data_IF_647748672391
#
_entry.id   IF_647748672391
#
_cell.length_a   1.000
_cell.length_b   1.000
_cell.length_c   1.000
_cell.angle_alpha   90.00
_cell.angle_beta   90.00
_cell.angle_gamma   90.00
#
_symmetry.space_group_name_H-M   'P 1'
#
loop_
_entity.id
_entity.type
_entity.pdbx_description
1 polymer ?
#
# COMPACT_ATOMS: atom_id res chain seq x y z
N UNK A 1 3.47 25.85 -22.05
CA UNK A 1 3.81 26.29 -20.70
C UNK A 1 2.57 26.20 -19.64
N UNK A 2 2.85 25.19 -19.05
CA UNK A 2 1.51 24.54 -17.82
C UNK A 2 1.08 26.24 -17.17
N UNK A 3 -0.01 26.39 -16.66
CA UNK A 3 -0.24 27.63 -15.73
C UNK A 3 -0.30 27.18 -14.17
N UNK A 4 0.20 28.26 -13.50
CA UNK A 4 0.05 27.43 -11.61
C UNK A 4 -1.23 26.79 -11.38
N UNK A 5 -2.35 27.24 -11.77
CA UNK A 5 -3.48 27.06 -11.81
C UNK A 5 -3.79 25.50 -12.22
N UNK A 6 -2.95 25.18 -13.00
CA UNK A 6 -3.19 23.83 -13.44
C UNK A 6 -1.84 23.10 -12.82
N UNK A 7 -0.84 23.14 -12.77
CA UNK A 7 0.14 22.44 -11.72
C UNK A 7 -1.02 22.54 -10.43
N UNK A 8 -1.02 23.64 -9.61
CA UNK A 8 -1.93 23.56 -8.75
C UNK A 8 -3.01 22.14 -8.68
N UNK A 9 -3.96 22.19 -9.82
CA UNK A 9 -5.00 21.44 -9.81
C UNK A 9 -4.42 19.61 -9.56
N UNK A 10 -3.47 19.16 -10.27
CA UNK A 10 -2.84 18.36 -10.23
C UNK A 10 -2.05 17.94 -8.92
N UNK A 11 -1.55 18.59 -8.55
CA UNK A 11 -0.84 18.53 -7.58
C UNK A 11 -1.49 18.59 -6.10
N UNK A 12 -2.20 19.39 -5.70
CA UNK A 12 -3.30 19.45 -4.56
C UNK A 12 -3.93 17.82 -4.20
N UNK A 13 -4.35 17.47 -5.20
CA UNK A 13 -5.20 16.01 -4.92
C UNK A 13 -4.45 15.08 -4.71
N UNK A 14 -3.25 14.85 -5.07
CA UNK A 14 -2.01 14.55 -5.08
C UNK A 14 -1.46 14.28 -3.36
N UNK A 15 -0.96 15.69 -2.97
CA UNK A 15 -0.73 15.58 -1.38
C UNK A 15 -2.12 15.56 -0.21
N UNK A 16 -3.44 15.71 -0.44
CA UNK A 16 -4.26 15.08 0.11
C UNK A 16 -3.66 13.74 0.19
N UNK A 17 -3.91 12.81 -1.18
CA UNK A 17 -3.57 11.27 -0.74
C UNK A 17 -2.34 11.20 -0.23
N UNK A 18 -1.48 11.64 -0.28
CA UNK A 18 -0.41 11.64 0.92
C UNK A 18 -0.96 11.43 2.34
N UNK A 19 -1.72 12.84 2.68
CA UNK A 19 -1.88 12.76 3.92
C UNK A 19 -2.70 11.88 4.51
N UNK A 20 -3.63 11.62 3.81
CA UNK A 20 -4.24 10.39 4.04
C UNK A 20 -3.88 8.90 4.36
N UNK A 21 -2.84 8.97 3.20
CA UNK A 21 -1.83 8.02 3.69
C UNK A 21 -1.12 7.86 5.28
N UNK A 22 -0.66 9.00 5.45
CA UNK A 22 0.01 9.71 6.85
C UNK A 22 -0.93 9.32 7.77
N UNK A 23 -2.37 9.63 7.77
CA UNK A 23 -3.08 9.43 8.50
C UNK A 23 -3.39 7.44 9.30
N UNK A 24 -3.43 6.98 8.40
CA UNK A 24 -3.50 5.36 8.30
C UNK A 24 -1.82 5.34 9.09
N UNK A 25 -0.95 5.43 8.79
CA UNK A 25 0.10 5.00 9.10
C UNK A 25 0.51 5.78 10.61
N UNK A 26 -0.03 6.62 11.60
CA UNK A 26 -0.17 7.62 12.30
C UNK A 26 -1.13 6.38 13.13
N UNK A 27 -2.46 6.67 12.49
CA UNK A 27 -3.57 5.47 13.36
C UNK A 27 -3.06 4.47 13.61
N UNK A 28 -2.18 3.47 12.85
CA UNK A 28 -1.91 1.79 13.07
C UNK A 28 -0.89 2.34 13.77
N UNK A 29 0.02 2.91 14.12
CA UNK A 29 1.22 3.34 15.03
C UNK A 29 0.54 3.39 16.83
N UNK A 30 -0.23 4.73 16.63
CA UNK A 30 -1.15 4.68 18.31
C UNK A 30 -1.98 3.44 18.36
N UNK A 31 -2.79 3.05 17.80
CA UNK A 31 -3.49 1.96 18.35
C UNK A 31 -2.93 0.28 18.63
N UNK A 32 -1.38 -0.11 17.91
CA UNK A 32 -0.60 -0.81 18.04
C UNK A 32 0.19 -0.29 19.08
N UNK A 33 0.69 0.95 19.29
CA UNK A 33 1.15 1.43 20.65
C UNK A 33 0.38 1.34 22.04
N UNK A 34 -1.27 1.25 22.08
CA UNK A 34 -2.24 0.86 22.97
C UNK A 34 -2.08 -0.60 23.41
N UNK A 35 -1.86 -1.30 22.03
CA UNK A 35 -1.99 -3.28 22.68
C UNK A 35 -0.77 -3.37 23.28
N UNK A 36 0.47 -3.22 22.63
CA UNK A 36 2.00 -3.20 23.61
C UNK A 36 3.30 -2.67 23.02
N UNK A 37 4.10 -2.43 23.70
CA UNK A 37 5.30 -1.90 22.95
C UNK A 37 5.70 -3.36 21.81
N UNK A 38 6.13 -4.34 22.37
CA UNK A 38 6.10 -5.46 21.65
C UNK A 38 5.41 -5.09 19.97
N UNK A 39 4.22 -5.21 19.80
CA UNK A 39 3.22 -5.34 19.13
C UNK A 39 3.35 -3.39 18.01
N UNK A 40 3.82 -2.64 18.53
CA UNK A 40 4.17 -1.53 18.45
C UNK A 40 5.81 -1.92 17.40
N UNK A 41 6.31 -2.37 18.29
CA UNK A 41 8.20 -2.75 17.68
C UNK A 41 7.85 -3.48 16.61
N UNK A 42 7.11 -4.60 16.64
CA UNK A 42 6.99 -5.61 15.80
C UNK A 42 6.42 -4.78 14.35
N UNK A 43 5.22 -4.17 14.62
CA UNK A 43 4.78 -3.51 13.77
C UNK A 43 5.75 -2.36 12.62
N UNK A 44 6.62 -1.53 13.50
CA UNK A 44 7.75 -0.93 13.07
C UNK A 44 9.12 -1.65 12.05
N UNK A 45 9.51 -3.13 12.62
CA UNK A 45 10.58 -3.82 11.95
C UNK A 45 9.33 -4.44 10.57
N UNK A 46 8.72 -4.91 10.90
CA UNK A 46 7.57 -6.08 9.72
C UNK A 46 7.32 -4.31 8.57
N UNK A 47 6.78 -3.27 8.77
CA UNK A 47 6.47 -2.54 8.00
C UNK A 47 7.62 -1.59 7.37
N UNK A 48 8.55 -1.35 7.92
CA UNK A 48 10.04 -1.44 7.23
C UNK A 48 10.43 -2.46 6.62
N UNK A 49 10.14 -3.67 6.62
CA UNK A 49 10.62 -4.82 5.53
C UNK A 49 9.56 -4.75 4.31
N UNK A 50 8.26 -4.33 4.69
CA UNK A 50 7.32 -4.38 3.73
C UNK A 50 7.24 -3.45 2.96
N UNK A 51 7.90 -1.98 3.33
CA UNK A 51 8.15 -0.69 2.88
C UNK A 51 9.68 -0.47 1.87
N UNK A 52 10.47 -1.56 2.16
CA UNK A 52 11.45 -1.92 1.53
C UNK A 52 11.18 -2.08 0.29
N UNK A 53 10.67 -3.43 -0.13
CA UNK A 53 9.60 -5.00 -0.88
C UNK A 53 8.66 -3.59 -1.95
N UNK A 54 8.22 -3.14 -1.50
CA UNK A 54 7.32 -1.69 -1.92
C UNK A 54 7.66 -0.82 -3.17
N UNK A 55 9.10 -0.45 -2.19
CA UNK A 55 9.94 0.58 -2.75
C UNK A 55 10.05 0.13 -4.30
N UNK A 56 10.25 -0.98 -4.36
CA UNK A 56 10.76 -1.78 -5.55
C UNK A 56 9.71 -1.55 -6.51
N UNK A 57 8.43 -1.68 -6.75
CA UNK A 57 7.03 -1.49 -7.06
C UNK A 57 6.85 -0.42 -7.64
N UNK A 58 6.91 0.17 -6.43
CA UNK A 58 7.40 2.26 -6.60
C UNK A 58 7.80 2.47 -7.72
N UNK A 59 9.16 2.08 -8.04
CA UNK A 59 9.81 2.59 -8.34
C UNK A 59 9.67 2.19 -10.25
N UNK A 60 9.43 0.80 -10.29
CA UNK A 60 8.92 0.80 -11.48
C UNK A 60 7.68 0.97 -12.29
N UNK A 61 6.36 1.29 -10.83
CA UNK A 61 5.45 2.10 -11.58
C UNK A 61 5.71 3.35 -11.53
N UNK A 62 6.73 4.32 -11.40
CA UNK A 62 6.93 5.49 -11.28
C UNK A 62 7.62 5.65 -12.91
N UNK A 63 8.17 4.76 -13.44
CA UNK A 63 9.04 4.66 -14.91
C UNK A 63 7.79 4.39 -15.85
N UNK A 64 6.82 3.46 -15.52
CA UNK A 64 5.49 3.24 -16.44
C UNK A 64 4.58 4.74 -16.48
N UNK A 65 4.56 5.22 -15.21
CA UNK A 65 3.66 6.60 -15.16
C UNK A 65 4.53 7.67 -16.44
N UNK A 66 5.65 7.56 -16.13
CA UNK A 66 6.48 8.25 -17.58
C UNK A 66 6.37 8.26 -18.76
N UNK A 67 5.74 6.86 -19.11
CA UNK A 67 5.83 6.06 -20.22
C UNK A 67 3.88 6.82 -20.89
N UNK A 68 3.20 6.10 -19.77
CA UNK A 68 2.05 7.01 -19.49
C UNK A 68 1.89 8.44 -19.81
N UNK A 69 2.23 9.05 -19.36
CA UNK A 69 2.14 10.87 -19.10
C UNK A 69 2.69 10.84 -20.94
N UNK A 70 3.46 10.84 -20.65
CA UNK A 70 3.64 10.76 -22.36
C UNK A 70 3.06 10.26 -23.66
N UNK A 71 2.24 9.54 -23.46
CA UNK A 71 1.90 8.79 -24.49
C UNK A 71 0.07 9.82 -24.29
N UNK A 72 -0.21 9.65 -23.61
CA UNK A 72 -1.28 11.17 -23.33
C UNK A 72 -0.81 12.48 -23.73
N UNK A 73 0.31 12.73 -23.53
CA UNK A 73 1.28 14.10 -24.04
C UNK A 73 0.71 14.11 -25.76
N UNK A 74 1.11 12.98 -26.33
CA UNK A 74 1.29 12.92 -27.62
C UNK A 74 0.08 13.09 -28.27
N UNK A 75 -1.25 12.21 -27.27
CA UNK A 75 -2.50 11.95 -27.87
C UNK A 75 -2.51 10.66 -28.38
N UNK A 76 -1.65 9.44 -28.63
CA UNK A 76 -1.76 8.67 -28.47
C UNK A 76 -2.64 7.42 -27.15
N UNK A 77 -3.48 7.71 -26.75
CA UNK A 77 -4.39 7.25 -26.37
C UNK A 77 -4.62 5.39 -26.08
N UNK A 78 -4.57 5.01 -27.40
CA UNK A 78 -4.29 3.71 -27.89
C UNK A 78 -3.12 2.78 -27.09
N UNK A 79 -2.05 3.44 -26.88
CA UNK A 79 -0.87 2.77 -26.45
C UNK A 79 -0.94 3.03 -24.70
N UNK A 80 -1.71 3.77 -24.39
CA UNK A 80 -2.05 3.67 -22.88
C UNK A 80 -2.46 2.22 -21.99
N UNK A 81 -3.26 1.72 -22.63
CA UNK A 81 -3.79 0.83 -21.90
C UNK A 81 -2.79 -0.68 -22.41
N UNK A 82 -2.20 -1.01 -23.28
CA UNK A 82 -1.10 -1.88 -23.40
C UNK A 82 0.16 -1.94 -22.59
N UNK A 83 0.26 -0.62 -22.01
CA UNK A 83 1.26 -0.45 -20.79
C UNK A 83 1.09 -0.52 -19.14
N UNK A 84 -0.68 -0.10 -19.28
CA UNK A 84 -1.11 -0.22 -18.34
C UNK A 84 -1.27 -2.07 -17.83
N UNK A 85 -2.00 -2.43 -18.98
CA UNK A 85 -1.99 -3.79 -18.87
C UNK A 85 -0.67 -4.78 -18.70
N UNK A 86 0.21 -4.52 -19.60
CA UNK A 86 1.81 -5.19 -19.12
C UNK A 86 2.41 -5.08 -17.74
N UNK A 87 2.40 -3.56 -17.52
CA UNK A 87 3.01 -3.15 -15.94
C UNK A 87 2.00 -3.94 -14.97
N UNK A 88 0.83 -4.26 -14.85
CA UNK A 88 -0.11 -4.98 -13.96
C UNK A 88 0.53 -6.24 -14.29
N UNK A 89 0.48 -7.04 -15.23
CA UNK A 89 1.30 -8.26 -15.29
C UNK A 89 2.66 -8.68 -14.66
N UNK A 90 3.47 -7.48 -15.03
CA UNK A 90 4.57 -7.99 -14.88
C UNK A 90 5.00 -7.29 -12.90
N UNK A 91 3.72 -6.72 -12.71
CA UNK A 91 3.67 -6.28 -11.22
C UNK A 91 3.00 -7.63 -10.47
N UNK A 92 2.52 -8.31 -10.76
CA UNK A 92 1.81 -9.52 -10.17
C UNK A 92 2.55 -10.63 -10.07
N UNK A 93 3.57 -10.89 -11.28
CA UNK A 93 4.31 -11.69 -11.66
C UNK A 93 5.39 -11.32 -10.18
N UNK A 94 6.19 -10.54 -10.53
CA UNK A 94 6.76 -9.10 -9.17
C UNK A 94 6.43 -9.92 -7.62
N UNK A 95 5.33 -9.80 -7.50
CA UNK A 95 4.29 -10.08 -6.43
C UNK A 95 4.51 -11.41 -5.46
N UNK A 96 4.06 -11.95 -6.36
CA UNK A 96 4.44 -13.30 -6.20
C UNK A 96 5.65 -14.17 -5.97
N UNK A 97 6.78 -13.46 -6.83
CA UNK A 97 8.21 -13.54 -6.72
C UNK A 97 8.53 -13.34 -5.34
N UNK A 98 7.96 -12.29 -5.04
CA UNK A 98 8.78 -11.17 -3.63
C UNK A 98 8.09 -11.85 -2.62
N UNK A 99 6.69 -12.36 -2.68
CA UNK A 99 5.86 -13.00 -1.91
C UNK A 99 6.40 -14.20 -1.20
N UNK A 100 7.04 -15.09 -2.40
CA UNK A 100 7.57 -16.60 -2.55
C UNK A 100 9.06 -16.45 -1.76
N UNK A 101 10.07 -15.41 -1.88
CA UNK A 101 10.92 -14.81 -1.35
C UNK A 101 10.69 -14.63 0.46
N UNK A 102 9.69 -13.81 0.60
CA UNK A 102 9.39 -13.18 2.14
C UNK A 102 9.45 -14.70 2.55
N UNK A 103 8.16 -15.48 1.93
CA UNK A 103 7.83 -16.70 2.48
C UNK A 103 9.01 -17.86 3.40
N UNK A 104 10.16 -18.06 2.16
CA UNK A 104 11.34 -18.55 2.27
C UNK A 104 12.24 -17.92 3.69
N UNK A 105 12.55 -16.66 3.12
CA UNK A 105 13.59 -16.00 3.46
C UNK A 105 13.60 -14.89 4.63
N UNK A 106 12.38 -14.14 4.94
CA UNK A 106 11.72 -13.35 5.80
C UNK A 106 12.07 -13.64 7.24
N UNK A 107 12.14 -14.92 7.98
CA UNK A 107 12.18 -15.43 9.08
C UNK A 107 13.85 -15.21 9.30
N UNK A 108 14.63 -15.73 8.57
CA UNK A 108 16.39 -15.10 8.34
C UNK A 108 16.77 -13.95 8.25
N UNK A 109 16.10 -13.25 7.33
CA UNK A 109 16.16 -11.63 7.40
C UNK A 109 15.90 -10.92 8.78
N UNK A 110 14.52 -11.22 9.28
CA UNK A 110 14.33 -11.15 10.37
C UNK A 110 15.20 -11.27 11.39
N UNK A 111 15.51 -12.17 12.23
CA UNK A 111 16.17 -12.95 13.43
C UNK A 111 17.78 -11.94 12.87
N UNK A 112 17.97 -11.84 11.80
CA UNK A 112 19.16 -10.74 11.96
C UNK A 112 19.29 -9.53 12.38
N UNK A 113 17.66 -9.23 12.12
CA UNK A 113 17.75 -7.54 12.34
C UNK A 113 16.92 -7.36 13.65
N UNK A 114 16.41 -8.51 14.61
CA UNK A 114 15.52 -8.50 15.57
C UNK A 114 16.25 -8.99 16.92
N UNK A 115 16.77 -8.34 18.00
CA UNK A 115 17.35 -9.10 19.05
C UNK A 115 16.51 -10.04 19.80
N UNK A 116 15.20 -8.99 20.17
CA UNK A 116 14.45 -9.92 20.93
C UNK A 116 13.01 -10.89 20.42
N UNK A 117 13.58 -11.82 21.06
CA UNK A 117 12.76 -13.18 20.29
C UNK A 117 10.90 -12.51 20.45
N UNK A 118 10.49 -11.83 21.71
CA UNK A 118 9.11 -11.35 21.27
C UNK A 118 8.63 -10.59 20.20
N UNK A 119 9.31 -9.82 19.86
CA UNK A 119 9.39 -8.91 18.94
C UNK A 119 9.56 -9.35 17.25
N UNK A 120 10.37 -10.21 17.50
CA UNK A 120 11.04 -11.51 16.35
C UNK A 120 9.26 -12.23 16.20
N UNK A 121 8.78 -12.69 17.23
CA UNK A 121 7.84 -13.68 17.00
C UNK A 121 6.37 -12.80 16.31
N UNK A 122 6.24 -11.65 17.26
CA UNK A 122 5.03 -10.57 17.07
C UNK A 122 5.04 -10.13 15.40
N UNK A 123 6.69 -9.76 14.90
CA UNK A 123 7.04 -9.86 13.52
C UNK A 123 6.36 -10.62 12.66
N UNK A 124 6.83 -11.29 12.82
CA UNK A 124 6.83 -12.71 11.93
C UNK A 124 5.07 -13.06 12.14
N UNK A 125 4.13 -12.79 12.81
CA UNK A 125 2.61 -12.65 12.99
C UNK A 125 2.45 -11.56 12.22
N UNK A 126 2.85 -10.48 12.42
CA UNK A 126 2.07 -9.46 11.51
C UNK A 126 2.91 -9.62 9.78
N UNK A 127 3.78 -9.86 9.88
CA UNK A 127 4.78 -10.54 8.19
C UNK A 127 3.76 -11.33 7.16
N UNK A 128 3.22 -12.38 8.16
CA UNK A 128 2.78 -13.71 7.94
C UNK A 128 1.39 -13.23 6.80
N UNK A 129 0.29 -12.39 7.48
CA UNK A 129 -0.95 -11.73 6.70
C UNK A 129 -0.40 -10.51 6.32
N UNK A 130 0.47 -9.50 6.20
CA UNK A 130 1.01 -8.25 5.94
C UNK A 130 1.12 -8.33 4.22
N UNK A 131 2.32 -9.44 3.89
CA UNK A 131 2.82 -10.12 2.79
C UNK A 131 1.41 -10.27 1.57
N UNK A 132 0.50 -10.66 2.02
CA UNK A 132 -0.96 -11.11 1.04
C UNK A 132 -0.72 -9.47 0.78
N UNK A 133 -0.83 -8.22 0.99
CA UNK A 133 -0.89 -6.80 0.91
C UNK A 133 0.08 -6.45 -0.19
N UNK A 134 1.27 -7.70 -0.99
CA UNK A 134 2.00 -7.25 -1.80
C UNK A 134 0.99 -7.31 -3.59
N UNK A 135 0.25 -8.16 -3.54
CA UNK A 135 -0.89 -8.57 -4.55
C UNK A 135 -1.87 -7.29 -4.65
N UNK A 136 -2.07 -6.48 -3.52
CA UNK A 136 -2.95 -5.08 -4.22
C UNK A 136 -2.08 -4.30 -3.98
N UNK A 137 -1.29 -3.77 -3.11
CA UNK A 137 -0.53 -2.83 -3.10
C UNK A 137 0.53 -2.68 -4.40
N UNK A 138 0.86 -3.64 -5.00
CA UNK A 138 1.54 -3.64 -6.47
C UNK A 138 0.46 -3.16 -7.81
N UNK A 139 -0.21 -3.90 -7.69
CA UNK A 139 -1.61 -3.16 -8.44
C UNK A 139 -2.18 -1.89 -8.20
N UNK A 140 -2.06 -1.71 -7.59
CA UNK A 140 -2.58 -0.22 -6.92
C UNK A 140 -1.99 1.23 -7.14
N UNK A 141 -0.09 1.01 -6.84
CA UNK A 141 0.91 1.78 -7.57
C UNK A 141 0.86 1.82 -8.85
N UNK A 142 0.09 0.58 -9.94
CA UNK A 142 0.40 0.65 -11.30
C UNK A 142 -0.91 1.38 -11.78
N UNK A 143 -2.12 1.45 -10.94
CA UNK A 143 -3.48 2.52 -11.35
C UNK A 143 -3.19 3.89 -10.68
N UNK A 144 -2.18 4.32 -9.81
CA UNK A 144 -1.72 5.34 -9.21
C UNK A 144 -0.82 6.27 -9.96
N UNK A 145 -0.32 5.34 -11.15
CA UNK A 145 0.87 5.93 -12.30
C UNK A 145 -0.16 6.20 -12.97
N UNK A 146 -1.10 5.54 -13.76
CA UNK A 146 -1.96 5.54 -14.65
C UNK A 146 -2.62 6.81 -14.75
N UNK A 147 -3.40 7.43 -13.40
CA UNK A 147 -4.36 8.45 -12.72
C UNK A 147 -3.72 9.59 -13.07
N UNK A 148 -2.27 9.60 -12.52
CA UNK A 148 -1.11 10.87 -12.62
C UNK A 148 -0.93 10.86 -13.86
N UNK A 149 -0.41 10.03 -14.60
CA UNK A 149 0.15 9.97 -16.40
C UNK A 149 -1.06 10.44 -17.73
N UNK A 150 -2.48 10.11 -16.79
CA UNK A 150 -3.55 11.00 -17.57
C UNK A 150 -3.86 12.18 -16.85
N UNK A 151 -3.50 12.65 -15.86
CA UNK A 151 -4.13 13.97 -15.05
C UNK A 151 -5.48 13.87 -14.45
N UNK A 152 -5.81 12.74 -13.92
CA UNK A 152 -6.79 12.55 -13.39
C UNK A 152 -6.88 12.12 -11.98
N UNK A 153 -5.66 12.87 -11.44
CA UNK A 153 -5.42 12.75 -10.08
C UNK A 153 -6.29 12.97 -8.99
N UNK A 154 -7.79 13.41 -9.13
CA UNK A 154 -9.13 13.74 -7.90
C UNK A 154 -9.40 11.91 -7.69
N UNK A 155 -9.19 11.33 -8.68
CA UNK A 155 -9.44 9.80 -8.26
C UNK A 155 -8.25 9.18 -7.32
N UNK A 156 -7.27 9.69 -7.12
CA UNK A 156 -6.28 9.54 -6.00
C UNK A 156 -6.50 9.63 -4.91
N UNK A 157 -7.57 10.78 -4.83
CA UNK A 157 -8.11 11.47 -2.98
C UNK A 157 -8.85 10.67 -3.19
N UNK A 158 -9.80 10.29 -3.71
CA UNK A 158 -11.25 9.95 -3.41
C UNK A 158 -10.78 8.46 -2.60
N UNK A 159 -10.08 7.77 -3.92
CA UNK A 159 -9.10 6.53 -3.29
C UNK A 159 -8.76 6.43 -1.96
N UNK A 160 -8.01 7.12 -1.78
CA UNK A 160 -6.94 7.22 -0.69
C UNK A 160 -7.91 7.82 0.64
N UNK A 161 -8.59 8.45 0.91
CA UNK A 161 -9.89 8.77 1.78
C UNK A 161 -10.74 7.35 2.43
N UNK A 162 -10.90 6.58 1.19
CA UNK A 162 -11.65 5.39 1.17
C UNK A 162 -11.23 4.65 2.01
N UNK A 163 -9.65 3.88 1.34
CA UNK A 163 -8.85 3.09 1.97
C UNK A 163 -8.53 3.43 3.74
N UNK A 164 -7.95 4.56 4.02
CA UNK A 164 -7.94 5.46 4.86
C UNK A 164 -9.09 5.34 5.73
N UNK A 165 -10.41 5.20 5.92
CA UNK A 165 -11.66 5.23 6.45
C UNK A 165 -11.56 3.60 6.53
N UNK A 166 -11.44 3.00 5.25
CA UNK A 166 -11.68 0.98 5.66
C UNK A 166 -10.70 0.67 6.29
N UNK A 167 -9.25 1.13 6.63
CA UNK A 167 -8.38 0.87 7.54
C UNK A 167 -8.59 0.92 8.62
N UNK A 168 -8.62 2.44 9.26
CA UNK A 168 -9.02 2.92 10.62
C UNK A 168 -10.27 2.20 11.03
N UNK A 169 -11.13 1.76 10.54
CA UNK A 169 -12.72 1.17 11.03
C UNK A 169 -12.15 0.15 11.20
N UNK A 170 -11.50 -0.97 10.43
CA UNK A 170 -10.87 -2.15 10.58
C UNK A 170 -10.07 -2.18 11.54
N UNK A 171 -8.68 -1.85 11.58
CA UNK A 171 -7.95 -1.40 12.52
C UNK A 171 -8.74 -1.90 14.24
N UNK A 172 -9.47 -1.01 13.98
CA UNK A 172 -10.45 -0.47 15.15
C UNK A 172 -11.41 -1.40 16.19
N UNK A 173 -11.73 -2.61 14.66
CA UNK A 173 -12.58 -3.71 15.10
C UNK A 173 -11.84 -5.03 15.26
N UNK A 174 -10.87 -5.32 14.33
CA UNK A 174 -9.93 -6.29 14.54
C UNK A 174 -8.59 -6.50 15.43
N UNK A 175 -8.34 -4.92 15.78
CA UNK A 175 -7.22 -5.26 16.68
C UNK A 175 -7.88 -4.88 18.22
N UNK A 176 -8.55 -4.58 18.16
CA UNK A 176 -9.52 -4.20 19.66
C UNK A 176 -10.80 -5.19 20.01
N UNK A 177 -11.04 -6.34 18.94
CA UNK A 177 -11.97 -7.07 19.35
C UNK A 177 -13.56 -6.53 19.53
N UNK A 178 -13.36 -5.27 18.60
CA UNK A 178 -15.08 -4.85 18.22
C UNK A 178 -16.14 -5.14 17.27
N UNK A 179 -17.22 -4.99 17.14
CA UNK A 179 -18.59 -5.30 16.31
C UNK A 179 -17.98 -6.34 16.57
N UNK A 180 -18.08 -7.45 17.37
CA UNK A 180 -18.39 -9.04 17.35
C UNK A 180 -17.20 -9.35 16.53
N UNK A 181 -16.29 -8.60 16.34
CA UNK A 181 -15.16 -9.66 16.13
C UNK A 181 -13.66 -9.63 16.80
N UNK A 182 -13.36 -10.88 16.67
CA UNK A 182 -12.16 -11.29 17.94
C UNK A 182 -11.38 -10.25 17.90
N UNK A 183 -10.16 -10.15 19.07
CA UNK A 183 -8.90 -9.12 19.29
C UNK A 183 -8.45 -10.26 18.81
N UNK A 184 -7.67 -9.42 17.32
CA UNK A 184 -6.61 -10.03 16.92
C UNK A 184 -4.99 -9.20 16.85
N UNK A 185 -5.08 -8.48 17.72
CA UNK A 185 -3.77 -7.33 17.80
C UNK A 185 -3.13 -7.31 17.12
N UNK A 186 -2.03 -7.01 16.95
CA UNK A 186 -0.81 -6.94 15.55
C UNK A 186 -1.29 -7.64 14.57
N UNK A 187 -2.26 -8.92 14.47
CA UNK A 187 -2.32 -10.04 13.18
C UNK A 187 -3.33 -9.12 12.51
N UNK A 188 -4.18 -8.44 13.78
CA UNK A 188 -5.91 -7.89 13.15
C UNK A 188 -5.29 -6.56 12.51
N UNK A 189 -4.18 -5.75 12.71
CA UNK A 189 -3.60 -4.40 12.28
C UNK A 189 -3.19 -5.05 10.29
N UNK A 190 -2.51 -6.36 10.36
CA UNK A 190 -1.93 -6.87 9.58
C UNK A 190 -2.82 -7.34 8.19
N UNK A 191 -4.54 -7.62 9.05
CA UNK A 191 -5.53 -8.42 7.86
C UNK A 191 -6.28 -6.68 7.24
N UNK A 192 -6.35 -5.76 8.54
CA UNK A 192 -7.23 -4.90 8.38
C UNK A 192 -6.21 -3.95 6.73
N UNK A 193 -4.68 -3.96 6.99
CA UNK A 193 -4.26 -2.90 6.01
C UNK A 193 -4.31 -3.48 4.44
N UNK A 194 -4.26 -5.38 4.46
CA UNK A 194 -4.59 -5.82 3.44
C UNK A 194 -5.89 -5.98 2.78
N UNK A 195 -7.13 -5.71 3.90
CA UNK A 195 -8.41 -5.49 2.87
C UNK A 195 -8.62 -4.24 2.64
N UNK A 196 -8.11 -2.92 3.26
CA UNK A 196 -7.99 -2.11 3.20
C UNK A 196 -7.32 -1.60 1.36
N UNK A 197 -6.04 -2.36 0.90
CA UNK A 197 -5.77 -2.37 -0.22
C UNK A 197 -6.45 -2.64 -1.64
N UNK A 198 -7.01 -3.85 -1.05
CA UNK A 198 -8.17 -4.74 -2.09
C UNK A 198 -8.95 -3.56 -2.21
N UNK A 199 -10.09 -2.85 -0.91
CA UNK A 199 -11.02 -2.50 -1.19
C UNK A 199 -10.48 -0.88 -2.05
N UNK A 200 -9.55 -0.62 -1.89
CA UNK A 200 -8.62 1.01 -2.73
C UNK A 200 -8.84 0.63 -4.10
N UNK A 201 -8.51 -1.21 -4.86
CA UNK A 201 -8.01 -1.61 -5.76
C UNK A 201 -9.35 -1.76 -6.10
N UNK A 202 -10.75 -2.68 -5.81
CA UNK A 202 -11.64 -2.56 -6.35
C UNK A 202 -12.26 -1.43 -7.38
N UNK A 203 -12.45 -0.37 -6.23
CA UNK A 203 -13.52 0.82 -6.80
C UNK A 203 -12.24 1.67 -7.86
N UNK A 204 -11.36 1.14 -8.05
CA UNK A 204 -10.25 1.87 -9.49
C UNK A 204 -10.52 1.07 -10.25
N UNK A 205 -11.10 -0.25 -10.19
CA UNK A 205 -11.38 -1.06 -11.71
C UNK A 205 -12.14 -0.26 -12.07
N UNK A 206 -13.49 -0.26 -11.32
CA UNK A 206 -14.91 0.03 -11.90
C UNK A 206 -15.15 1.45 -12.89
N UNK A 207 -14.11 1.92 -12.62
CA UNK A 207 -14.54 3.34 -13.06
C UNK A 207 -13.31 3.76 -14.19
#
# INVERSE_FOLDING_TARGET
MYTNKQIWSVSYPILLSLLAQNVINVTDTAFLGRVSEIALGASAMGGLFYICIFTIAFGFSTGSQIVIARRNGEARYGDVGPVMIQGVLFLLVMALLLFGFTKAFGGNIMRLLVSSESIYDATMEFLDWRIFGFFFSFVNVMFRALYIGITRTKVLTINAVVMALTNVVLDYALIFGHFGLPEMGIKGAAIASVIAEAASLDRKSTR
#
